data_IF_179574759513
#
_entry.id   IF_179574759513
#
_cell.length_a   1.000
_cell.length_b   1.000
_cell.length_c   1.000
_cell.angle_alpha   90.00
_cell.angle_beta   90.00
_cell.angle_gamma   90.00
#
_symmetry.space_group_name_H-M   'P 1'
#
loop_
_entity.id
_entity.type
_entity.pdbx_description
1 polymer ?
#
# COMPACT_ATOMS: atom_id res chain seq x y z
N UNK A 1 28.97 -6.33 -2.30
CA UNK A 1 27.56 -5.95 -2.16
C UNK A 1 26.87 -4.51 -2.40
N UNK A 2 26.61 -3.41 -2.59
CA UNK A 2 26.17 -2.13 -2.70
C UNK A 2 24.87 -2.15 -2.20
N UNK A 3 25.30 -1.85 -0.47
CA UNK A 3 24.35 -1.36 0.51
C UNK A 3 23.39 -0.11 -0.12
N UNK A 4 22.71 0.18 -0.83
CA UNK A 4 22.12 1.09 -1.24
C UNK A 4 21.47 1.74 -0.07
N UNK A 5 21.63 3.13 0.29
CA UNK A 5 20.82 3.89 1.52
C UNK A 5 20.40 4.58 1.14
N UNK A 6 18.79 3.48 0.74
CA UNK A 6 17.45 3.96 0.52
C UNK A 6 16.90 4.95 1.46
N UNK A 7 17.46 5.35 2.83
CA UNK A 7 16.94 6.37 3.51
C UNK A 7 17.67 7.92 2.63
N UNK A 8 18.69 7.52 2.15
CA UNK A 8 19.48 8.66 1.32
C UNK A 8 18.71 9.55 -0.04
N UNK A 9 17.95 8.12 -0.48
CA UNK A 9 17.10 8.81 -1.90
C UNK A 9 16.41 9.98 -1.76
N UNK A 10 16.24 11.19 -2.39
CA UNK A 10 15.82 12.60 -2.22
C UNK A 10 14.12 12.35 -1.59
N UNK A 11 13.40 11.41 -2.30
CA UNK A 11 12.34 10.84 -1.21
C UNK A 11 12.35 10.30 -0.20
N UNK A 12 13.27 9.54 0.47
CA UNK A 12 13.25 9.39 1.76
C UNK A 12 13.75 10.50 2.47
N UNK A 13 14.34 11.54 2.26
CA UNK A 13 14.72 12.70 2.96
C UNK A 13 13.41 13.52 2.94
N UNK A 14 12.74 13.56 1.79
CA UNK A 14 11.25 14.52 2.11
C UNK A 14 10.73 14.20 2.54
N UNK A 15 10.30 12.56 2.50
CA UNK A 15 9.27 12.54 3.77
C UNK A 15 9.43 12.82 5.06
N UNK A 16 11.59 12.07 5.59
CA UNK A 16 11.63 12.13 6.98
C UNK A 16 12.01 13.78 7.10
N UNK A 17 11.93 14.75 6.38
CA UNK A 17 12.00 16.43 6.94
C UNK A 17 10.05 16.49 7.25
N UNK A 18 9.65 15.96 5.99
CA UNK A 18 8.00 16.17 6.27
C UNK A 18 7.45 15.40 7.75
N UNK A 19 7.88 14.30 8.26
CA UNK A 19 7.41 14.05 9.17
C UNK A 19 8.01 14.52 10.39
N UNK A 20 9.71 15.07 10.54
CA UNK A 20 10.21 15.94 11.50
C UNK A 20 9.31 16.79 12.15
N UNK A 21 8.79 17.63 10.80
CA UNK A 21 7.71 18.96 10.58
C UNK A 21 6.39 18.85 11.48
N UNK A 22 5.93 17.17 11.75
CA UNK A 22 4.78 17.09 12.45
C UNK A 22 5.42 16.66 14.10
N UNK A 23 6.53 16.17 13.94
CA UNK A 23 7.25 15.63 15.00
C UNK A 23 8.56 15.31 15.03
N UNK A 24 9.45 15.75 15.83
CA UNK A 24 10.89 15.66 15.36
C UNK A 24 11.68 14.18 15.63
N UNK A 25 11.08 13.48 16.50
CA UNK A 25 11.24 12.55 16.95
C UNK A 25 11.03 11.10 15.78
N UNK A 26 10.09 11.16 15.15
CA UNK A 26 9.35 10.50 14.09
C UNK A 26 10.49 10.33 12.99
N UNK A 27 10.86 9.02 12.50
CA UNK A 27 11.87 8.44 11.90
C UNK A 27 10.99 7.49 10.80
N UNK A 28 11.91 6.77 9.82
CA UNK A 28 11.64 5.99 8.67
C UNK A 28 12.64 4.64 9.20
N UNK A 29 11.97 3.51 8.98
CA UNK A 29 12.63 2.55 8.55
C UNK A 29 12.46 1.31 7.12
N UNK A 30 13.55 0.80 6.60
CA UNK A 30 13.22 0.24 4.96
C UNK A 30 13.61 -0.89 4.98
N UNK A 31 13.14 -1.59 4.94
CA UNK A 31 13.45 -3.33 5.21
C UNK A 31 12.82 -3.53 3.59
N UNK A 32 14.15 -4.13 3.41
CA UNK A 32 13.49 -5.75 1.99
C UNK A 32 13.59 -7.09 2.73
N UNK A 33 12.28 -7.39 3.12
CA UNK A 33 11.67 -8.87 3.96
C UNK A 33 13.02 -10.12 3.46
N UNK A 34 12.97 -9.86 2.44
CA UNK A 34 13.73 -11.36 1.33
C UNK A 34 15.17 -11.36 1.61
N UNK A 35 15.54 -10.04 1.39
CA UNK A 35 17.12 -10.19 1.77
C UNK A 35 17.40 -10.02 3.26
N UNK A 36 16.61 -9.71 4.68
CA UNK A 36 17.20 -9.54 6.07
C UNK A 36 16.63 -11.40 6.41
N UNK A 37 15.66 -11.84 5.61
CA UNK A 37 15.38 -13.06 6.35
C UNK A 37 14.77 -13.92 5.27
N UNK A 38 15.77 -14.58 4.62
CA UNK A 38 15.97 -15.48 3.04
C UNK A 38 14.91 -16.45 3.30
N UNK A 39 14.79 -17.04 4.07
CA UNK A 39 13.77 -18.02 4.34
C UNK A 39 12.50 -17.07 4.90
N UNK A 40 11.65 -16.40 4.81
CA UNK A 40 10.54 -15.92 5.68
C UNK A 40 9.54 -16.28 4.91
N UNK A 41 9.23 -16.88 3.61
CA UNK A 41 8.71 -17.21 3.12
C UNK A 41 7.81 -18.76 3.76
N UNK A 42 9.25 -19.66 4.50
CA UNK A 42 9.22 -21.10 4.48
C UNK A 42 8.80 -21.33 6.06
N UNK A 43 9.76 -20.10 6.57
CA UNK A 43 9.69 -20.04 8.20
C UNK A 43 9.65 -18.75 9.01
N UNK A 44 9.05 -18.68 9.77
CA UNK A 44 8.78 -16.68 10.28
C UNK A 44 9.74 -17.37 11.50
N UNK A 45 10.74 -16.19 12.00
CA UNK A 45 11.28 -15.67 13.29
C UNK A 45 10.61 -15.47 14.52
N UNK A 46 11.24 -15.33 15.72
CA UNK A 46 10.05 -14.95 16.54
C UNK A 46 10.03 -13.03 16.14
N UNK A 47 11.51 -12.53 15.92
CA UNK A 47 11.36 -11.26 15.16
C UNK A 47 10.26 -10.65 14.02
N UNK A 48 10.28 -11.43 13.22
CA UNK A 48 9.52 -11.23 12.11
C UNK A 48 8.15 -11.64 12.48
N UNK A 49 7.89 -12.50 13.10
CA UNK A 49 6.19 -12.50 13.81
C UNK A 49 6.23 -11.28 14.90
N UNK A 50 6.82 -11.07 15.95
CA UNK A 50 6.76 -9.50 16.11
C UNK A 50 6.48 -8.18 15.41
N UNK A 51 7.42 -8.27 14.24
CA UNK A 51 6.83 -7.32 13.02
C UNK A 51 5.52 -7.52 12.84
N UNK A 52 5.33 -8.46 12.40
CA UNK A 52 3.52 -8.88 11.33
C UNK A 52 3.12 -8.56 12.91
N UNK A 53 2.69 -8.66 13.94
CA UNK A 53 2.23 -8.37 15.46
C UNK A 53 1.73 -6.66 15.70
N UNK A 54 3.28 -6.13 15.29
CA UNK A 54 2.82 -4.22 15.08
C UNK A 54 2.49 -4.08 14.56
N UNK A 55 2.42 -4.44 12.86
CA UNK A 55 1.41 -4.15 11.80
C UNK A 55 0.12 -4.75 11.93
N UNK A 56 -0.51 -5.74 12.47
CA UNK A 56 -1.66 -5.79 12.97
C UNK A 56 -2.04 -5.14 13.85
N UNK A 57 -1.27 -4.41 14.73
CA UNK A 57 -1.78 -3.91 15.78
C UNK A 57 -2.36 -2.40 15.05
N UNK A 58 -0.87 -1.72 14.35
CA UNK A 58 -1.37 -0.50 13.53
C UNK A 58 -2.51 -0.07 12.72
N UNK A 59 -2.84 -2.06 12.05
CA UNK A 59 -4.34 -2.02 11.37
C UNK A 59 -5.78 -1.81 12.29
N UNK A 60 -5.61 -2.64 13.00
CA UNK A 60 -6.72 -2.75 13.92
C UNK A 60 -7.04 -1.29 14.36
N UNK A 61 -5.64 -0.10 14.63
CA UNK A 61 -5.88 1.37 15.32
C UNK A 61 -6.77 1.80 13.62
N UNK A 62 -5.62 1.71 12.81
CA UNK A 62 -6.28 2.67 11.79
C UNK A 62 -7.03 2.39 10.70
N UNK A 63 -7.57 1.03 10.53
CA UNK A 63 -8.93 0.71 10.06
C UNK A 63 -10.29 0.60 11.06
N UNK A 64 -9.61 0.71 12.57
CA UNK A 64 -11.03 0.53 12.89
C UNK A 64 -11.44 -0.64 13.17
N UNK A 65 -11.08 -1.98 12.87
CA UNK A 65 -11.50 -2.77 12.45
C UNK A 65 -10.69 -4.01 12.54
N UNK A 66 -10.66 -5.15 13.66
CA UNK A 66 -9.96 -6.47 13.76
C UNK A 66 -10.08 -7.06 12.64
N UNK A 67 -9.14 -7.12 11.28
CA UNK A 67 -9.31 -8.29 10.00
C UNK A 67 -8.43 -9.57 10.48
N UNK A 68 -8.24 -9.67 11.50
CA UNK A 68 -6.79 -10.94 12.22
C UNK A 68 -5.69 -10.69 11.83
N UNK A 69 -5.00 -11.29 12.50
CA UNK A 69 -3.12 -11.60 12.15
C UNK A 69 -3.20 -12.03 10.90
N UNK A 70 -3.70 -13.40 10.33
CA UNK A 70 -3.17 -13.80 9.71
C UNK A 70 -3.22 -13.13 8.16
N UNK A 71 -4.12 -12.34 8.14
CA UNK A 71 -4.35 -11.42 6.64
C UNK A 71 -3.25 -10.02 6.67
N UNK A 72 -2.66 -10.10 8.06
CA UNK A 72 -1.10 -9.30 7.79
C UNK A 72 -0.08 -10.59 7.35
N UNK A 73 -0.17 -12.10 8.06
CA UNK A 73 0.84 -12.90 7.66
C UNK A 73 1.45 -13.15 6.07
N UNK A 74 0.45 -13.53 5.66
CA UNK A 74 0.92 -13.77 4.18
C UNK A 74 1.19 -12.57 3.18
N UNK A 75 0.66 -11.38 3.79
CA UNK A 75 0.95 -10.24 3.33
C UNK A 75 2.66 -9.68 3.15
N UNK A 76 2.74 -10.06 4.45
CA UNK A 76 4.03 -9.58 5.21
C UNK A 76 5.55 -10.60 4.54
N UNK A 77 4.53 -12.32 4.68
CA UNK A 77 5.34 -13.51 3.93
C UNK A 77 6.27 -12.62 2.48
N UNK A 78 5.17 -12.19 1.45
CA UNK A 78 5.25 -12.14 0.40
C UNK A 78 6.03 -10.86 -0.01
N UNK A 79 6.36 -9.75 1.01
CA UNK A 79 6.67 -8.48 0.44
C UNK A 79 8.00 -8.39 0.05
N UNK A 80 7.86 -7.86 -1.26
CA UNK A 80 9.83 -7.41 -1.15
C UNK A 80 10.44 -5.88 -0.77
N UNK A 81 9.05 -5.13 -0.54
CA UNK A 81 9.33 -3.97 0.74
C UNK A 81 8.31 -3.56 1.93
N UNK A 82 9.10 -3.50 2.78
CA UNK A 82 8.20 -2.52 3.75
C UNK A 82 9.09 -1.30 4.41
N UNK A 83 7.93 -0.37 4.44
CA UNK A 83 8.42 0.57 4.80
C UNK A 83 8.06 1.22 6.22
N UNK A 84 8.46 1.41 7.67
CA UNK A 84 7.91 1.70 7.99
C UNK A 84 8.20 2.71 8.66
N UNK A 85 7.32 3.93 9.05
CA UNK A 85 7.28 5.33 10.07
C UNK A 85 7.12 4.84 12.14
N UNK A 86 8.34 4.83 12.17
CA UNK A 86 8.55 4.71 13.87
C UNK A 86 8.28 6.23 14.53
N UNK A 87 7.81 6.16 15.75
CA UNK A 87 7.89 7.06 17.02
C UNK A 87 9.31 6.52 17.85
N UNK A 88 8.80 8.12 18.78
CA UNK A 88 9.79 8.07 19.58
C UNK A 88 10.65 6.60 20.10
N UNK A 89 9.70 5.99 20.29
CA UNK A 89 10.07 4.78 21.25
C UNK A 89 10.62 3.73 20.31
N UNK A 90 10.52 3.80 18.89
CA UNK A 90 10.94 3.17 18.06
C UNK A 90 9.81 1.91 17.31
N UNK A 91 8.41 2.21 17.86
CA UNK A 91 7.57 1.76 17.97
C UNK A 91 7.06 1.70 16.12
N UNK A 92 6.72 0.79 15.90
CA UNK A 92 5.78 1.15 14.26
C UNK A 92 4.53 1.67 14.59
N UNK A 93 4.14 2.53 13.72
CA UNK A 93 2.77 3.70 14.06
C UNK A 93 2.12 4.26 12.17
N UNK A 94 2.65 3.40 11.65
CA UNK A 94 2.80 3.51 10.43
C UNK A 94 3.75 2.51 9.13
N UNK A 95 2.46 1.89 8.40
CA UNK A 95 3.73 1.00 7.68
C UNK A 95 2.98 0.92 6.20
N UNK A 96 4.01 0.86 5.39
CA UNK A 96 3.54 0.03 3.95
C UNK A 96 4.34 -1.20 3.44
N UNK A 97 3.54 -1.98 2.79
CA UNK A 97 4.47 -3.51 1.92
C UNK A 97 3.97 -3.08 0.39
N UNK A 98 4.53 -3.49 -0.13
CA UNK A 98 5.57 -3.18 -1.65
C UNK A 98 5.87 -4.74 -1.80
N UNK A 99 4.85 -5.45 -3.19
CA UNK A 99 5.68 -6.25 -3.95
C UNK A 99 5.66 -6.15 -5.23
N UNK A 100 6.74 -6.90 -5.71
CA UNK A 100 7.38 -6.38 -7.25
C UNK A 100 6.82 -7.37 -7.96
N UNK A 101 6.43 -7.71 -8.88
CA UNK A 101 6.29 -8.48 -9.98
C UNK A 101 6.74 -8.25 -11.63
N UNK A 102 6.85 -9.06 -12.46
CA UNK A 102 7.00 -9.05 -13.93
C UNK A 102 5.77 -9.83 -14.83
N UNK A 103 5.36 -9.03 -15.49
CA UNK A 103 4.03 -9.64 -16.07
C UNK A 103 4.26 -9.50 -17.61
N UNK A 104 4.53 -10.27 -18.68
CA UNK A 104 5.03 -9.86 -20.08
C UNK A 104 6.12 -8.71 -20.31
N UNK A 105 7.10 -9.30 -19.38
CA UNK A 105 8.18 -7.87 -19.46
C UNK A 105 7.90 -6.88 -18.98
N UNK A 106 7.25 -6.52 -18.32
CA UNK A 106 6.58 -5.35 -17.88
C UNK A 106 7.15 -5.19 -15.70
N UNK A 107 7.48 -4.74 -14.99
CA UNK A 107 7.72 -4.63 -14.12
C UNK A 107 6.20 -3.93 -13.68
N UNK A 108 5.85 -4.86 -12.27
CA UNK A 108 4.88 -4.18 -11.97
C UNK A 108 5.02 -3.61 -10.26
N UNK A 109 4.72 -2.79 -9.79
CA UNK A 109 5.10 -2.22 -8.08
C UNK A 109 3.73 -2.53 -7.46
N UNK A 110 3.23 -3.56 -6.72
CA UNK A 110 2.13 -3.49 -6.17
C UNK A 110 2.15 -3.32 -5.04
N UNK A 111 1.33 -1.78 -4.69
CA UNK A 111 1.00 -1.28 -3.19
C UNK A 111 -0.20 -2.08 -2.36
N UNK A 112 0.45 -3.25 -1.93
CA UNK A 112 0.08 -4.21 -1.20
C UNK A 112 -1.19 -4.33 -0.09
N UNK A 113 -0.80 -2.83 0.55
CA UNK A 113 -1.12 -2.10 1.86
C UNK A 113 -0.19 -1.00 2.32
N UNK A 114 -1.36 -0.15 2.70
CA UNK A 114 -0.53 0.80 3.49
C UNK A 114 -1.28 1.05 4.34
N UNK A 115 -1.23 1.60 5.91
CA UNK A 115 -1.73 1.73 7.06
C UNK A 115 -0.90 3.11 8.19
N UNK A 116 -1.88 3.87 8.29
CA UNK A 116 -1.29 4.52 9.65
C UNK A 116 -2.19 4.24 10.34
N UNK A 117 -1.41 4.95 12.60
CA UNK A 117 -2.29 4.33 13.02
C UNK A 117 -3.38 6.31 13.19
N UNK A 118 -4.13 5.76 13.71
CA UNK A 118 -5.37 6.99 13.63
C UNK A 118 -4.51 8.26 13.39
N UNK A 119 -3.46 8.81 14.35
CA UNK A 119 -2.63 9.78 14.72
C UNK A 119 -2.37 10.44 13.70
N UNK A 120 -1.25 9.67 12.96
CA UNK A 120 -0.80 10.37 11.76
C UNK A 120 -1.96 9.86 10.79
N UNK A 121 -2.61 9.45 10.41
CA UNK A 121 -4.02 9.84 8.89
C UNK A 121 -4.15 11.36 8.60
N UNK A 122 -4.63 11.16 7.41
CA UNK A 122 -4.98 12.71 6.92
C UNK A 122 -3.72 13.89 7.39
N UNK A 123 -2.20 13.29 7.87
CA UNK A 123 -1.18 14.49 8.32
C UNK A 123 -0.84 14.84 6.54
N UNK A 124 -1.35 14.79 5.11
CA UNK A 124 -0.38 14.25 4.01
C UNK A 124 0.80 13.12 3.76
N UNK A 125 0.97 12.38 4.79
CA UNK A 125 2.25 11.44 4.60
C UNK A 125 2.07 10.60 3.65
N UNK A 126 0.23 9.88 3.59
CA UNK A 126 0.45 9.38 2.02
C UNK A 126 1.16 9.46 0.97
N UNK A 127 0.84 10.63 0.27
CA UNK A 127 1.51 10.92 -0.89
C UNK A 127 2.85 11.14 -1.25
N UNK A 128 3.75 11.33 -0.21
CA UNK A 128 5.26 11.59 -0.17
C UNK A 128 5.66 10.39 -0.09
N UNK A 129 5.22 9.00 1.23
CA UNK A 129 5.50 7.42 0.82
C UNK A 129 5.31 6.57 -0.44
N UNK A 130 4.10 7.33 -0.94
CA UNK A 130 3.93 6.85 -2.74
C UNK A 130 4.94 7.13 -3.79
N UNK A 131 5.78 8.23 -3.38
CA UNK A 131 7.00 8.54 -4.16
C UNK A 131 7.96 7.59 -3.89
N UNK A 132 8.35 7.69 -2.27
CA UNK A 132 9.49 6.71 -2.01
C UNK A 132 9.22 5.41 -2.40
N UNK A 133 7.81 4.92 -2.45
CA UNK A 133 7.97 3.26 -2.89
C UNK A 133 8.29 3.24 -4.52
N UNK A 134 7.96 3.62 -5.08
CA UNK A 134 8.45 3.63 -6.78
C UNK A 134 9.67 4.40 -7.20
N UNK A 135 10.71 5.44 -5.94
CA UNK A 135 11.83 5.38 -6.20
C UNK A 135 12.70 4.05 -5.81
N UNK A 136 11.99 3.23 -5.18
CA UNK A 136 12.77 2.19 -4.43
C UNK A 136 12.29 1.17 -5.07
N UNK A 137 11.20 0.59 -5.30
CA UNK A 137 10.30 -0.09 -6.72
C UNK A 137 10.27 0.28 -7.98
N UNK A 138 11.01 0.94 -9.20
CA UNK A 138 10.81 1.21 -10.55
C UNK A 138 10.02 0.50 -11.07
N UNK A 139 8.70 0.92 -11.58
CA UNK A 139 7.94 -0.15 -12.27
C UNK A 139 7.67 0.64 -13.59
N UNK A 140 7.11 -0.31 -14.54
CA UNK A 140 6.14 0.03 -15.67
C UNK A 140 4.88 0.58 -15.49
N UNK A 141 4.62 -0.32 -14.38
CA UNK A 141 2.87 -0.51 -13.76
C UNK A 141 3.27 -0.18 -12.67
N UNK A 142 1.81 0.63 -12.10
CA UNK A 142 1.38 0.75 -10.47
C UNK A 142 0.13 0.18 -10.27
N UNK A 143 0.24 -0.50 -9.38
CA UNK A 143 -0.58 -1.23 -8.90
C UNK A 143 -1.60 -1.30 -7.57
N UNK A 144 -2.41 -1.02 -6.99
CA UNK A 144 -3.20 -0.90 -5.83
C UNK A 144 -4.64 -1.26 -5.71
N UNK A 145 -4.72 -1.94 -4.75
CA UNK A 145 -6.24 -1.85 -4.58
C UNK A 145 -6.77 -1.41 -3.47
N UNK A 146 -7.76 -0.98 -3.46
CA UNK A 146 -8.34 0.02 -2.29
C UNK A 146 -10.29 -0.14 -3.06
N UNK A 147 -10.73 0.45 -1.68
CA UNK A 147 -12.17 1.13 -1.68
C UNK A 147 -12.28 2.51 -1.26
N UNK A 148 -11.45 2.79 -0.27
CA UNK A 148 -11.24 4.81 -0.16
C UNK A 148 -10.65 5.31 -1.62
N UNK A 149 -11.67 6.18 -1.19
CA UNK A 149 -11.74 6.88 -3.39
C UNK A 149 -10.44 8.50 -2.76
N UNK A 150 -10.03 8.55 -1.35
CA UNK A 150 -8.98 9.28 -0.80
C UNK A 150 -7.07 8.64 -1.42
N UNK A 151 -7.52 7.65 -1.07
CA UNK A 151 -6.09 6.69 -1.38
C UNK A 151 -6.05 6.95 -3.11
N UNK A 152 -7.28 6.78 -3.80
CA UNK A 152 -7.51 7.04 -5.53
C UNK A 152 -6.94 7.55 -5.72
N UNK A 153 -7.73 9.06 -4.87
CA UNK A 153 -7.13 10.27 -5.37
C UNK A 153 -5.28 10.49 -5.52
N UNK A 154 -4.56 10.14 -4.26
CA UNK A 154 -4.07 10.22 -4.54
C UNK A 154 -2.80 9.32 -5.54
N UNK A 155 -2.82 8.23 -5.40
CA UNK A 155 -2.75 6.87 -6.38
C UNK A 155 -2.92 7.88 -7.89
N UNK A 156 -3.82 8.38 -8.18
CA UNK A 156 -4.13 8.96 -9.06
C UNK A 156 -3.37 10.18 -10.15
N UNK A 157 -2.82 11.06 -9.06
CA UNK A 157 -2.25 11.79 -8.97
C UNK A 157 -0.41 11.53 -8.90
N UNK A 158 -0.13 10.41 -8.17
CA UNK A 158 0.95 9.89 -8.39
C UNK A 158 1.37 9.37 -10.04
N UNK A 159 0.30 8.37 -10.27
CA UNK A 159 0.06 8.10 -11.99
C UNK A 159 0.76 9.02 -12.93
N UNK A 160 -0.27 10.25 -12.21
CA UNK A 160 -0.66 10.89 -13.53
C UNK A 160 1.18 12.03 -13.16
N UNK A 161 1.79 12.44 -12.48
CA UNK A 161 3.11 12.87 -12.21
C UNK A 161 4.21 11.91 -12.76
N UNK A 162 4.05 10.96 -12.77
CA UNK A 162 5.29 10.09 -13.51
C UNK A 162 4.60 9.48 -14.87
N UNK A 163 4.07 10.44 -15.52
CA UNK A 163 3.34 10.03 -17.14
C UNK A 163 2.64 8.95 -17.17
N UNK A 164 1.97 8.14 -16.15
CA UNK A 164 1.19 6.98 -16.40
C UNK A 164 -0.33 7.61 -16.82
N UNK A 165 -0.88 6.05 -17.26
CA UNK A 165 -2.48 6.40 -17.41
C UNK A 165 -2.91 5.71 -15.44
N UNK A 166 -4.59 6.01 -15.65
CA UNK A 166 -4.83 5.19 -14.65
C UNK A 166 -6.34 4.17 -15.42
N UNK A 167 -6.49 3.26 -14.74
CA UNK A 167 -7.78 2.85 -14.43
C UNK A 167 -7.82 2.12 -13.30
N UNK A 168 -9.28 2.12 -12.88
CA UNK A 168 -10.49 2.83 -13.66
C UNK A 168 -10.04 4.04 -14.22
N UNK A 169 -11.54 4.86 -14.54
CA UNK A 169 -11.79 6.28 -14.88
C UNK A 169 -13.56 5.98 -14.82
N UNK A 170 -13.61 7.65 -14.80
CA UNK A 170 -14.88 7.76 -14.94
C UNK A 170 -15.72 7.10 -15.99
N UNK A 171 -15.02 7.21 -16.91
CA UNK A 171 -15.86 6.60 -18.44
C UNK A 171 -15.59 5.22 -18.56
N UNK A 172 -14.27 4.31 -18.20
CA UNK A 172 -13.54 3.46 -18.79
C UNK A 172 -13.16 2.55 -17.15
N UNK A 173 -13.79 0.96 -17.17
CA UNK A 173 -12.71 -0.22 -16.97
C UNK A 173 -11.25 -0.68 -18.14
N UNK A 174 -10.54 -0.39 -18.22
CA UNK A 174 -9.53 -0.45 -19.18
C UNK A 174 -9.74 -1.78 -19.03
N UNK A 175 -10.14 -2.86 -20.44
CA UNK A 175 -9.98 -4.46 -20.40
C UNK A 175 -8.73 -5.10 -20.04
N UNK A 176 -7.71 -4.26 -20.68
CA UNK A 176 -6.11 -4.97 -20.41
C UNK A 176 -5.88 -4.57 -19.46
N UNK A 177 -5.96 -3.70 -18.26
CA UNK A 177 -5.74 -3.64 -17.26
C UNK A 177 -6.26 -4.41 -16.33
N UNK A 178 -7.39 -4.73 -16.51
CA UNK A 178 -8.28 -5.78 -15.69
C UNK A 178 -7.17 -7.26 -16.20
N UNK A 179 -7.37 -7.49 -17.22
CA UNK A 179 -6.75 -8.74 -17.68
C UNK A 179 -5.09 -8.81 -16.88
N UNK A 180 -4.88 -7.62 -16.90
CA UNK A 180 -3.16 -7.62 -16.20
C UNK A 180 -3.87 -7.90 -14.65
N UNK A 181 -4.24 -6.88 -13.71
CA UNK A 181 -4.68 -7.09 -12.20
C UNK A 181 -5.55 -8.41 -12.07
N UNK A 182 -5.85 -9.29 -13.15
CA UNK A 182 -6.08 -10.83 -12.62
C UNK A 182 -5.20 -11.40 -12.76
N UNK A 183 -3.65 -11.56 -13.13
CA UNK A 183 -2.55 -11.92 -13.39
C UNK A 183 -2.03 -12.21 -11.66
N UNK A 184 -2.45 -10.85 -11.28
CA UNK A 184 -1.94 -11.10 -9.90
C UNK A 184 -3.22 -11.08 -8.75
N UNK A 185 -4.08 -10.66 -8.88
CA UNK A 185 -5.15 -10.68 -7.63
C UNK A 185 -6.18 -11.69 -8.91
N UNK A 186 -6.25 -12.96 -9.13
CA UNK A 186 -7.42 -13.79 -10.10
C UNK A 186 -8.97 -14.05 -9.78
N UNK A 187 -9.20 -13.22 -8.51
CA UNK A 187 -10.42 -13.00 -8.73
C UNK A 187 -11.15 -11.65 -8.39
N UNK A 188 -10.17 -10.52 -9.19
CA UNK A 188 -10.96 -9.00 -9.66
C UNK A 188 -11.61 -9.57 -10.80
N UNK A 189 -12.95 -9.29 -11.04
CA UNK A 189 -13.98 -9.14 -11.52
C UNK A 189 -13.88 -7.98 -12.85
N UNK A 190 -14.86 -8.31 -14.06
CA UNK A 190 -15.06 -6.89 -15.04
C UNK A 190 -14.91 -5.52 -14.74
N UNK A 191 -15.87 -5.59 -13.40
CA UNK A 191 -15.74 -4.19 -12.97
C UNK A 191 -14.82 -3.46 -12.60
N UNK A 192 -13.13 -4.43 -12.54
CA UNK A 192 -12.41 -4.23 -11.47
C UNK A 192 -12.38 -3.95 -9.93
N UNK A 193 -13.24 -5.01 -9.39
CA UNK A 193 -13.58 -5.46 -8.28
C UNK A 193 -13.24 -6.56 -7.68
N UNK A 194 -12.58 -6.76 -6.52
CA UNK A 194 -12.32 -8.12 -5.91
C UNK A 194 -13.61 -8.20 -4.82
N UNK A 195 -14.33 -9.53 -5.15
CA UNK A 195 -15.61 -9.68 -4.37
C UNK A 195 -15.32 -10.17 -2.97
N UNK A 196 -15.95 -9.78 -1.99
CA UNK A 196 -16.05 -10.41 -0.56
C UNK A 196 -14.96 -10.70 0.12
N UNK A 197 -13.73 -9.76 -0.45
CA UNK A 197 -12.42 -9.64 0.05
C UNK A 197 -12.29 -10.04 1.47
N UNK A 198 -13.48 -9.44 2.40
CA UNK A 198 -13.72 -9.81 3.77
C UNK A 198 -15.25 -9.62 3.92
N UNK A 199 -15.28 -10.78 4.04
CA UNK A 199 -17.02 -11.44 3.70
C UNK A 199 -17.98 -10.12 3.45
N UNK A 200 -17.47 -9.38 2.16
CA UNK A 200 -18.56 -8.40 1.28
C UNK A 200 -18.90 -7.05 2.74
N UNK A 201 -18.20 -7.03 3.11
CA UNK A 201 -18.00 -5.57 4.21
C UNK A 201 -17.25 -4.05 3.86
N UNK A 202 -17.88 -3.61 3.34
CA UNK A 202 -16.59 -1.94 3.45
C UNK A 202 -16.19 -1.68 4.49
N UNK A 203 -15.46 -1.01 4.64
CA UNK A 203 -14.39 -1.14 6.05
C UNK A 203 -15.31 0.17 6.27
N UNK A 204 -15.35 -0.27 7.74
CA UNK A 204 -16.09 1.17 8.69
C UNK A 204 -15.30 2.51 8.74
N UNK A 205 -16.47 3.26 8.43
CA UNK A 205 -15.53 4.60 8.22
C UNK A 205 -15.00 4.73 6.60
N UNK A 206 -15.02 4.24 5.75
CA UNK A 206 -14.90 4.37 4.49
C UNK A 206 -15.71 5.55 4.22
N UNK A 207 -14.74 7.29 3.77
CA UNK A 207 -15.57 7.79 3.18
C UNK A 207 -15.98 8.30 2.10
N UNK A 208 -17.11 8.57 1.83
CA UNK A 208 -17.79 8.96 0.29
C UNK A 208 -16.93 9.35 -0.59
N UNK A 209 -17.01 8.79 -2.07
CA UNK A 209 -16.66 9.39 -3.23
C UNK A 209 -16.63 10.89 -3.30
N UNK A 210 -15.73 12.06 -3.70
CA UNK A 210 -16.42 13.28 -4.15
C UNK A 210 -17.36 13.23 -5.62
N UNK A 211 -17.78 14.11 -6.07
CA UNK A 211 -18.56 14.15 -7.04
C UNK A 211 -18.15 13.60 -8.52
N UNK A 212 -16.72 14.25 -8.22
CA UNK A 212 -16.08 14.08 -9.90
C UNK A 212 -15.16 12.52 -9.72
N UNK A 213 -15.39 11.98 -8.61
CA UNK A 213 -15.19 10.57 -9.08
C UNK A 213 -15.72 9.53 -8.35
N UNK A 214 -17.05 9.95 -7.79
CA UNK A 214 -18.11 9.18 -7.07
C UNK A 214 -18.48 8.13 -8.46
N UNK A 215 -18.90 8.68 -9.97
CA UNK A 215 -19.09 7.39 -11.06
C UNK A 215 -18.46 6.47 -10.93
N UNK A 216 -17.52 6.39 -10.74
CA UNK A 216 -16.35 5.21 -10.88
C UNK A 216 -16.85 4.01 -9.38
N UNK A 217 -17.38 4.59 -8.08
CA UNK A 217 -17.31 3.67 -7.22
C UNK A 217 -19.27 3.17 -7.55
N UNK A 218 -19.84 4.01 -8.15
CA UNK A 218 -21.21 3.96 -8.83
C UNK A 218 -21.61 2.74 -9.83
N UNK A 219 -20.41 2.88 -10.60
CA UNK A 219 -20.19 1.59 -11.57
C UNK A 219 -20.02 0.51 -11.06
N UNK A 220 -18.80 0.90 -10.27
CA UNK A 220 -17.96 -0.53 -9.64
C UNK A 220 -18.62 -1.28 -8.41
N UNK A 221 -20.33 -0.87 -7.74
CA UNK A 221 -20.61 -1.36 -7.11
C UNK A 221 -20.34 -2.02 -5.92
N UNK A 222 -19.72 -1.12 -5.53
CA UNK A 222 -18.16 -2.16 -4.17
C UNK A 222 -18.88 -1.88 -3.10
N UNK A 223 -20.68 -2.54 -3.22
CA UNK A 223 -21.40 -2.57 -2.05
C UNK A 223 -21.22 -4.26 -1.65
N UNK A 224 -20.50 -4.87 -2.43
CA UNK A 224 -19.99 -6.63 -2.25
C UNK A 224 -18.54 -6.70 -1.71
N UNK A 225 -17.46 -5.56 -1.97
CA UNK A 225 -16.18 -5.66 -2.08
C UNK A 225 -15.10 -4.55 -2.32
#
# INVERSE_FOLDING_TARGET
MNTQDYKALPQAQKLLRYLRTLDHRLDLEIVFPKKRWPDIEKRKSSEVMDIIRQHHVVSKDGLGNDLGLEAFVSRNRDADLWIHILDKDRKIIGFSINEGYEVHGKKVNYFRVTIFNKLIQKLGIYPLLNELKVAIIPADILMVRTQNPVVYKYFSQLCHNHGLKVSPTVDVNNPKMIALARKLDPDVDDQSVHRALFKGEALIGTPKPPDDIAPIWDRMDISKG
#
